data_IF_454119604383
#
_entry.id   IF_454119604383
#
_cell.length_a   1.000
_cell.length_b   1.000
_cell.length_c   1.000
_cell.angle_alpha   90.00
_cell.angle_beta   90.00
_cell.angle_gamma   90.00
#
_symmetry.space_group_name_H-M   'P 1'
#
loop_
_entity.id
_entity.type
_entity.pdbx_description
1 polymer ?
#
# COMPACT_ATOMS: atom_id res chain seq x y z
N UNK A 1 -88.25 -22.48 -7.27
CA UNK A 1 -86.71 -21.64 -7.91
C UNK A 1 -86.33 -20.40 -6.72
N UNK A 2 -85.16 -20.92 -6.06
CA UNK A 2 -84.45 -19.97 -4.96
C UNK A 2 -83.40 -19.97 -5.92
N UNK A 3 -82.75 -18.64 -6.04
CA UNK A 3 -81.49 -17.94 -6.35
C UNK A 3 -80.13 -18.14 -5.34
N UNK A 4 -79.62 -18.78 -5.21
CA UNK A 4 -78.55 -18.93 -4.21
C UNK A 4 -77.24 -17.60 -4.80
N UNK A 5 -77.20 -16.72 -3.88
CA UNK A 5 -76.05 -15.68 -3.54
C UNK A 5 -74.92 -16.27 -3.74
N UNK A 6 -73.86 -15.80 -4.55
CA UNK A 6 -72.38 -16.43 -4.93
C UNK A 6 -71.25 -15.07 -3.83
N UNK A 7 -71.29 -15.65 -2.71
CA UNK A 7 -70.14 -14.61 -2.36
C UNK A 7 -68.94 -14.90 -2.41
N UNK A 8 -67.89 -14.28 -3.17
CA UNK A 8 -66.33 -14.28 -3.47
C UNK A 8 -65.66 -13.54 -2.19
N UNK A 9 -64.94 -14.68 -1.90
CA UNK A 9 -64.10 -14.38 -0.88
C UNK A 9 -62.40 -13.84 -1.96
N UNK A 10 -62.12 -12.92 -1.23
CA UNK A 10 -60.91 -12.91 -1.49
C UNK A 10 -59.37 -13.32 -1.12
N UNK A 11 -58.76 -14.38 -1.60
CA UNK A 11 -57.78 -14.70 -0.53
C UNK A 11 -56.47 -13.89 -1.43
N UNK A 12 -55.78 -12.65 -0.26
CA UNK A 12 -54.53 -12.60 0.02
C UNK A 12 -53.44 -13.93 -0.06
N UNK A 13 -52.79 -13.92 -0.96
CA UNK A 13 -51.64 -14.79 -1.29
C UNK A 13 -50.21 -13.92 -0.76
N UNK A 14 -49.70 -14.11 0.05
CA UNK A 14 -48.52 -13.17 0.25
C UNK A 14 -47.49 -14.15 -0.29
N UNK A 15 -47.01 -13.61 -0.97
CA UNK A 15 -45.34 -14.18 -1.53
C UNK A 15 -44.36 -13.46 -0.74
N UNK A 16 -44.45 -15.07 -0.28
CA UNK A 16 -42.89 -15.14 0.87
C UNK A 16 -41.80 -15.28 -0.38
N UNK A 17 -41.04 -14.35 -0.59
CA UNK A 17 -39.74 -14.45 -1.10
C UNK A 17 -39.13 -15.62 -0.93
N UNK A 18 -38.74 -16.80 -1.54
CA UNK A 18 -38.04 -17.85 -0.79
C UNK A 18 -36.29 -17.14 -1.19
N UNK A 19 -36.43 -17.05 0.46
CA UNK A 19 -34.80 -16.56 -0.24
C UNK A 19 -34.05 -17.78 -0.11
N UNK A 20 -33.57 -17.99 -1.64
CA UNK A 20 -32.24 -19.23 -1.99
C UNK A 20 -31.01 -18.56 -1.20
N UNK A 21 -30.68 -19.22 -0.12
CA UNK A 21 -29.18 -18.79 0.52
C UNK A 21 -28.35 -19.43 -0.74
N UNK A 22 -27.84 -18.11 -1.05
CA UNK A 22 -26.64 -18.73 -2.05
C UNK A 22 -25.29 -19.21 -1.22
N UNK A 23 -24.86 -19.94 -1.69
CA UNK A 23 -23.56 -20.59 -1.33
C UNK A 23 -22.60 -19.36 -0.33
N UNK A 24 -22.37 -19.57 0.91
CA UNK A 24 -21.62 -18.58 1.42
C UNK A 24 -20.71 -18.08 1.02
N UNK A 25 -20.64 -17.27 0.11
CA UNK A 25 -19.11 -16.23 0.00
C UNK A 25 -18.78 -15.68 0.93
N UNK A 26 -17.81 -16.08 1.55
CA UNK A 26 -17.56 -15.06 2.68
C UNK A 26 -16.93 -13.61 2.63
N UNK A 27 -18.42 -12.91 2.75
CA UNK A 27 -18.17 -11.94 2.65
C UNK A 27 -17.35 -10.94 3.97
N UNK A 28 -16.54 -9.99 3.00
CA UNK A 28 -15.93 -8.98 4.42
C UNK A 28 -16.79 -8.50 5.32
N UNK A 29 -16.23 -9.08 6.79
CA UNK A 29 -17.45 -8.29 7.97
C UNK A 29 -17.32 -7.17 8.13
N UNK A 30 -16.56 -6.39 7.71
CA UNK A 30 -16.24 -4.32 7.96
C UNK A 30 -16.84 -3.79 7.20
N UNK A 31 -17.83 -3.29 7.20
CA UNK A 31 -18.70 -2.20 7.03
C UNK A 31 -17.77 -0.92 7.18
N UNK A 32 -18.19 -0.26 6.15
CA UNK A 32 -17.81 0.97 6.04
C UNK A 32 -18.69 2.37 5.95
N UNK A 33 -18.40 3.68 6.57
CA UNK A 33 -19.40 4.43 6.00
C UNK A 33 -18.14 5.84 6.25
N UNK A 34 -18.23 6.81 5.57
CA UNK A 34 -17.36 7.87 5.40
C UNK A 34 -18.14 9.07 5.17
N UNK A 35 -17.86 9.86 5.50
CA UNK A 35 -18.36 11.24 5.68
C UNK A 35 -17.18 12.52 5.24
N UNK A 36 -17.49 13.68 5.19
CA UNK A 36 -16.17 14.87 5.23
C UNK A 36 -16.68 15.33 6.42
N UNK A 37 -14.84 15.17 7.10
CA UNK A 37 -15.48 15.84 8.64
C UNK A 37 -14.59 17.31 8.28
N UNK A 38 -15.61 17.87 8.81
CA UNK A 38 -15.59 19.69 8.95
C UNK A 38 -14.19 20.00 10.58
N UNK A 39 -13.38 20.90 9.75
CA UNK A 39 -12.24 21.23 10.15
C UNK A 39 -13.13 22.31 11.03
N UNK A 40 -12.80 22.44 12.41
CA UNK A 40 -12.59 23.57 13.52
C UNK A 40 -13.47 24.91 12.98
N UNK A 41 -12.64 25.14 12.37
CA UNK A 41 -12.35 26.65 11.53
C UNK A 41 -13.73 26.55 10.54
N UNK A 42 -14.74 25.90 10.11
CA UNK A 42 -15.78 25.85 9.41
C UNK A 42 -15.56 25.91 8.56
N UNK A 43 -13.69 25.66 7.54
CA UNK A 43 -13.70 24.89 6.32
C UNK A 43 -13.70 23.08 5.67
N UNK A 44 -13.92 22.97 4.86
CA UNK A 44 -13.52 21.66 5.06
C UNK A 44 -11.94 21.22 3.95
N UNK A 45 -11.03 21.40 5.11
CA UNK A 45 -9.62 20.92 4.19
C UNK A 45 -9.07 19.68 3.81
N UNK A 46 -9.93 18.66 3.12
CA UNK A 46 -9.65 17.68 2.81
C UNK A 46 -9.97 15.95 3.78
N UNK A 47 -10.21 16.95 5.02
CA UNK A 47 -10.59 15.47 5.68
C UNK A 47 -11.74 14.97 5.97
N UNK A 48 -11.99 13.38 6.04
CA UNK A 48 -12.62 12.65 5.91
C UNK A 48 -12.54 11.48 7.69
N UNK A 49 -14.29 11.86 8.11
CA UNK A 49 -14.39 10.50 9.25
C UNK A 49 -14.84 9.44 8.54
N UNK A 50 -13.79 8.25 8.97
CA UNK A 50 -13.69 6.83 8.55
C UNK A 50 -14.92 6.41 9.67
N UNK A 51 -15.55 5.57 9.42
CA UNK A 51 -16.40 4.51 10.48
C UNK A 51 -15.91 3.34 9.95
N UNK A 52 -15.72 2.24 11.09
CA UNK A 52 -15.63 0.94 10.47
C UNK A 52 -16.25 0.33 11.26
N UNK A 53 -17.39 -0.72 11.44
CA UNK A 53 -18.28 -1.49 12.04
C UNK A 53 -17.81 -3.00 11.83
N UNK A 54 -17.32 -3.83 12.60
CA UNK A 54 -17.13 -5.31 12.41
C UNK A 54 -18.87 -5.56 12.53
N UNK A 55 -19.76 -6.73 11.73
CA UNK A 55 -20.94 -6.51 11.93
C UNK A 55 -20.64 -8.48 11.68
N UNK A 56 -19.71 -9.04 12.25
CA UNK A 56 -19.60 -10.80 12.25
C UNK A 56 -19.97 -11.14 14.03
N UNK A 57 -20.04 -11.95 13.86
CA UNK A 57 -20.43 -12.89 15.39
C UNK A 57 -18.98 -12.91 15.76
N UNK A 58 -18.22 -12.66 14.82
CA UNK A 58 -16.66 -12.91 15.57
C UNK A 58 -15.64 -11.88 15.70
N UNK A 59 -14.78 -11.63 16.78
CA UNK A 59 -13.62 -10.54 16.84
C UNK A 59 -13.16 -10.65 15.33
N UNK A 60 -12.76 -9.71 15.12
CA UNK A 60 -12.02 -9.23 14.07
C UNK A 60 -10.68 -8.89 14.03
N UNK A 61 -9.14 -9.33 13.90
CA UNK A 61 -8.48 -8.58 13.62
C UNK A 61 -7.51 -8.38 12.60
N UNK A 62 -7.07 -6.97 12.19
CA UNK A 62 -6.79 -6.25 11.09
C UNK A 62 -5.61 -6.05 11.51
N UNK A 63 -4.09 -5.87 10.84
CA UNK A 63 -2.80 -5.24 10.94
C UNK A 63 -3.42 -3.60 11.24
N UNK A 64 -2.83 -2.94 12.19
CA UNK A 64 -3.24 -1.72 12.26
C UNK A 64 -3.05 -0.68 11.04
N UNK A 65 -1.93 -0.90 10.22
CA UNK A 65 -1.62 0.01 9.37
C UNK A 65 -2.40 -0.33 8.14
N UNK A 66 -3.32 -1.11 7.95
CA UNK A 66 -4.22 -1.46 7.21
C UNK A 66 -5.77 -0.29 7.34
N UNK A 67 -6.24 0.17 8.23
CA UNK A 67 -6.78 0.65 9.18
C UNK A 67 -6.29 1.96 9.19
N UNK A 68 -8.08 3.21 8.64
CA UNK A 68 -7.36 4.62 9.01
C UNK A 68 -6.94 5.01 10.29
N UNK A 69 -5.89 5.70 10.73
CA UNK A 69 -5.30 6.54 11.10
C UNK A 69 -5.06 7.98 11.06
N UNK A 70 -4.56 8.69 12.42
CA UNK A 70 -4.65 10.31 12.25
C UNK A 70 -3.45 10.15 11.62
N UNK A 71 -2.14 9.88 11.20
CA UNK A 71 -1.20 9.70 10.46
C UNK A 71 -1.56 8.27 9.26
N UNK A 72 -1.22 8.86 8.18
CA UNK A 72 -1.31 7.83 6.79
C UNK A 72 -0.17 7.09 7.06
N UNK A 73 0.19 5.88 7.29
CA UNK A 73 1.52 5.14 7.19
C UNK A 73 1.20 3.98 6.14
N UNK A 74 0.13 4.19 4.70
CA UNK A 74 0.52 3.71 4.00
C UNK A 74 -0.64 4.57 3.02
N UNK A 75 -0.97 4.04 1.84
CA UNK A 75 -1.88 4.51 0.26
C UNK A 75 -3.38 3.52 0.72
N UNK A 76 -4.15 3.91 1.79
CA UNK A 76 -5.44 3.59 1.91
C UNK A 76 -6.44 3.66 1.00
N UNK A 77 -6.22 4.98 0.24
CA UNK A 77 -7.34 5.57 -0.30
C UNK A 77 -7.03 5.81 -1.61
N UNK A 78 -8.19 5.28 -2.68
CA UNK A 78 -8.65 6.05 -3.58
C UNK A 78 -8.87 7.45 -3.95
N UNK A 79 -8.00 8.34 -4.43
CA UNK A 79 -8.28 10.01 -4.69
C UNK A 79 -8.20 10.33 -5.61
N UNK A 80 -9.66 11.10 -6.43
CA UNK A 80 -8.99 11.23 -7.50
C UNK A 80 -10.06 12.87 -7.83
N UNK A 81 -10.04 13.92 -9.06
CA UNK A 81 -10.11 15.33 -9.15
C UNK A 81 -10.10 15.00 -10.80
N UNK A 82 -11.25 15.19 -11.17
CA UNK A 82 -11.80 15.35 -12.34
C UNK A 82 -12.02 13.94 -13.55
N UNK A 83 -12.12 13.23 -12.65
CA UNK A 83 -11.55 11.42 -13.14
C UNK A 83 -10.34 11.34 -13.12
N UNK A 84 -9.40 12.28 -13.33
CA UNK A 84 -7.72 11.84 -12.71
C UNK A 84 -7.35 11.50 -11.11
N UNK A 85 -6.61 10.63 -10.95
CA UNK A 85 -5.95 10.24 -10.23
C UNK A 85 -5.24 11.41 -9.37
N UNK A 86 -5.38 11.08 -7.83
CA UNK A 86 -4.35 12.61 -7.13
C UNK A 86 -3.48 11.92 -6.44
N UNK A 87 -2.15 12.49 -6.96
CA UNK A 87 -0.62 12.08 -6.54
C UNK A 87 -0.90 12.20 -4.86
N UNK A 88 -0.56 10.95 -4.90
CA UNK A 88 0.16 10.48 -3.43
C UNK A 88 1.11 10.64 -2.56
N UNK A 89 1.93 11.59 -1.71
CA UNK A 89 2.76 12.07 -1.05
C UNK A 89 2.96 11.70 0.12
N UNK A 90 2.26 10.02 0.58
CA UNK A 90 2.43 9.84 1.91
C UNK A 90 3.76 8.87 2.17
N UNK A 91 4.46 8.19 2.82
CA UNK A 91 5.29 7.42 3.00
C UNK A 91 5.00 5.98 2.58
N UNK A 92 5.27 5.27 1.84
CA UNK A 92 5.78 3.90 1.33
C UNK A 92 6.54 3.06 1.82
N UNK A 93 6.25 2.19 2.60
CA UNK A 93 6.82 1.64 4.17
C UNK A 93 6.99 -0.01 3.57
N UNK A 94 8.30 -0.47 3.73
CA UNK A 94 8.45 -1.80 3.62
C UNK A 94 8.39 -2.60 4.99
N UNK A 95 7.80 -3.60 5.75
CA UNK A 95 7.13 -3.92 6.43
C UNK A 95 7.56 -5.17 6.91
N UNK A 96 8.29 -5.87 8.35
CA UNK A 96 8.02 -7.21 8.78
C UNK A 96 6.67 -8.00 8.51
N UNK A 97 6.33 -9.22 8.53
CA UNK A 97 5.23 -10.30 8.96
C UNK A 97 4.33 -9.29 10.11
N UNK A 98 3.21 -9.35 10.57
CA UNK A 98 3.03 -8.71 11.46
C UNK A 98 2.78 -9.45 12.59
N UNK A 99 3.51 -9.01 13.69
CA UNK A 99 3.49 -9.90 15.12
C UNK A 99 2.37 -9.57 15.71
N UNK A 100 2.16 -10.47 16.95
CA UNK A 100 0.64 -10.09 17.56
C UNK A 100 0.05 -8.70 17.88
N UNK A 101 0.98 -7.66 18.74
CA UNK A 101 0.99 -6.27 19.00
C UNK A 101 0.82 -5.22 17.86
N UNK A 102 0.90 -5.64 16.18
CA UNK A 102 0.61 -5.20 15.53
C UNK A 102 -0.86 -5.13 14.80
N UNK A 103 -1.49 -5.99 15.45
CA UNK A 103 -3.21 -6.23 15.16
C UNK A 103 -4.01 -5.53 16.20
N UNK A 104 -4.90 -5.04 15.40
CA UNK A 104 -6.12 -3.81 16.14
C UNK A 104 -7.48 -4.89 16.31
N UNK A 105 -7.93 -5.28 17.22
CA UNK A 105 -8.90 -6.38 17.69
C UNK A 105 -10.20 -4.82 17.77
N UNK A 106 -11.11 -5.67 16.95
CA UNK A 106 -12.23 -5.03 16.30
C UNK A 106 -13.05 -6.16 16.86
N UNK A 107 -14.29 -6.61 18.25
CA UNK A 107 -15.16 -6.88 18.31
C UNK A 107 -16.65 -7.11 17.80
N UNK A 108 -17.33 -7.85 17.86
CA UNK A 108 -18.26 -8.66 17.23
C UNK A 108 -19.87 -7.36 17.62
N UNK A 109 -19.98 -5.95 16.70
CA UNK A 109 -20.90 -4.95 16.59
C UNK A 109 -19.94 -3.83 17.14
N UNK A 110 -18.36 -3.62 17.35
CA UNK A 110 -18.01 -2.69 17.91
C UNK A 110 -17.45 -1.63 16.40
N UNK A 111 -17.16 -0.44 16.86
CA UNK A 111 -17.08 0.80 15.25
C UNK A 111 -16.06 1.03 15.80
N UNK A 112 -15.23 1.18 15.19
CA UNK A 112 -13.86 2.34 15.20
C UNK A 112 -14.25 3.16 14.57
N UNK A 113 -14.18 4.59 14.69
CA UNK A 113 -13.96 6.20 14.27
C UNK A 113 -13.04 6.76 14.33
N UNK A 114 -12.07 6.99 13.22
CA UNK A 114 -10.79 7.90 12.68
C UNK A 114 -11.35 9.05 11.76
N UNK A 115 -10.74 10.01 12.20
CA UNK A 115 -10.61 11.71 11.50
C UNK A 115 -9.60 11.65 10.74
N UNK A 116 -9.22 11.42 9.31
CA UNK A 116 -8.38 11.43 8.32
C UNK A 116 -8.00 12.68 7.44
N UNK A 117 -6.75 13.54 7.80
CA UNK A 117 -6.28 14.18 6.91
C UNK A 117 -5.72 13.80 5.88
N UNK A 118 -6.64 13.95 4.67
CA UNK A 118 -6.08 13.56 3.00
C UNK A 118 -5.10 14.17 3.10
N UNK A 119 -4.99 15.84 2.90
CA UNK A 119 -3.97 16.81 2.61
C UNK A 119 -2.72 16.74 3.03
N UNK A 120 -2.41 15.47 4.18
CA UNK A 120 -1.58 15.48 4.61
C UNK A 120 -0.78 14.22 3.93
N UNK A 121 -1.47 13.74 2.70
CA UNK A 121 -0.69 12.54 2.60
C UNK A 121 -0.91 12.65 0.65
N UNK A 122 -2.07 13.45 0.32
CA UNK A 122 -2.83 13.52 -1.18
C UNK A 122 -2.21 15.21 -1.65
N UNK A 123 -1.83 15.36 -2.61
CA UNK A 123 -2.03 16.47 -3.43
C UNK A 123 -3.35 17.23 -3.92
N UNK A 124 -4.15 17.63 -2.15
CA UNK A 124 -5.38 18.13 -2.18
C UNK A 124 -5.28 19.87 -2.48
N UNK A 125 -4.14 20.14 -3.00
CA UNK A 125 -3.85 21.47 -3.40
C UNK A 125 -4.45 22.67 -3.91
N UNK A 126 -5.40 22.17 -5.66
CA UNK A 126 -6.22 22.42 -5.97
C UNK A 126 -7.56 22.43 -5.87
N UNK A 127 -8.12 23.36 -5.87
CA UNK A 127 -9.94 23.39 -5.68
C UNK A 127 -10.43 22.46 -6.91
N UNK A 128 -11.25 22.19 -6.56
CA UNK A 128 -12.64 21.20 -7.22
C UNK A 128 -13.37 20.28 -6.77
N UNK A 129 -14.00 19.39 -7.62
CA UNK A 129 -14.40 17.91 -7.03
C UNK A 129 -13.23 17.00 -6.90
N UNK A 130 -13.23 16.33 -5.88
CA UNK A 130 -12.84 15.16 -5.51
C UNK A 130 -13.99 13.94 -4.73
N UNK A 131 -13.26 13.03 -5.38
CA UNK A 131 -13.51 11.42 -5.30
C UNK A 131 -13.33 10.42 -4.81
N UNK A 132 -13.19 10.22 -3.21
CA UNK A 132 -12.31 9.63 -2.41
C UNK A 132 -13.53 7.84 -1.65
N UNK A 133 -12.37 6.98 -2.56
CA UNK A 133 -12.89 6.19 -1.66
C UNK A 133 -11.70 5.10 -0.76
N UNK A 134 -11.93 4.95 0.07
CA UNK A 134 -11.26 4.01 0.97
C UNK A 134 -10.95 2.28 0.07
N UNK A 135 -9.95 2.45 0.31
CA UNK A 135 -10.03 0.68 -0.36
C UNK A 135 -8.40 -0.13 -0.23
N UNK A 136 -8.66 -0.55 1.13
CA UNK A 136 -7.59 -0.75 2.18
C UNK A 136 -7.54 -2.54 1.81
N UNK A 137 -6.24 -3.49 1.49
CA UNK A 137 -5.64 -4.64 1.80
C UNK A 137 -6.33 -4.74 3.12
N UNK A 138 -6.87 -6.09 3.37
CA UNK A 138 -6.53 -7.01 4.61
C UNK A 138 -5.90 -8.33 5.02
N UNK A 139 -4.67 -7.69 4.81
CA UNK A 139 -3.79 -8.83 4.46
C UNK A 139 -3.44 -9.63 5.72
N UNK A 140 -2.99 -10.83 6.33
CA UNK A 140 -3.41 -11.40 7.27
C UNK A 140 -4.63 -10.73 8.84
N UNK A 141 -5.19 -10.10 8.13
CA UNK A 141 -6.84 -10.22 9.01
C UNK A 141 -7.61 -11.80 9.05
N UNK A 142 -7.87 -11.69 9.88
CA UNK A 142 -8.48 -13.01 10.62
C UNK A 142 -9.76 -12.47 11.55
N UNK A 143 -10.59 -13.90 11.66
CA UNK A 143 -11.45 -14.19 12.92
C UNK A 143 -10.92 -14.58 13.40
N UNK A 144 -11.52 -14.86 15.22
CA UNK A 144 -11.31 -15.40 16.05
C UNK A 144 -11.69 -16.85 16.12
N UNK A 145 -12.36 -17.12 15.23
CA UNK A 145 -12.44 -18.92 14.47
C UNK A 145 -10.90 -19.14 13.53
N UNK A 146 -10.07 -18.60 13.55
CA UNK A 146 -8.87 -18.84 12.94
C UNK A 146 -8.94 -18.80 11.27
N UNK A 147 -9.81 -18.66 11.01
CA UNK A 147 -10.06 -18.13 8.95
C UNK A 147 -9.60 -16.68 9.07
N UNK A 148 -8.67 -16.99 7.82
CA UNK A 148 -8.51 -15.50 7.13
C UNK A 148 -9.13 -14.66 6.38
N UNK A 149 -9.13 -13.53 5.99
CA UNK A 149 -10.05 -12.62 5.37
C UNK A 149 -9.42 -12.56 4.10
N UNK A 150 -9.66 -13.98 3.33
CA UNK A 150 -9.68 -14.01 1.78
C UNK A 150 -10.40 -14.02 1.01
N UNK A 151 -10.32 -13.71 0.01
CA UNK A 151 -11.43 -13.99 -1.36
C UNK A 151 -11.15 -15.63 -2.10
N UNK A 152 -12.12 -16.02 -2.79
CA UNK A 152 -12.08 -17.21 -2.81
C UNK A 152 -10.87 -17.33 -3.93
N UNK A 153 -10.29 -16.89 -4.35
CA UNK A 153 -8.75 -16.61 -5.50
C UNK A 153 -7.72 -16.40 -4.45
N UNK A 154 -7.80 -16.63 -2.92
CA UNK A 154 -6.11 -16.64 -1.98
C UNK A 154 -6.08 -15.10 -1.92
N UNK A 155 -6.08 -14.08 -2.67
CA UNK A 155 -6.18 -12.89 -2.48
C UNK A 155 -7.03 -12.52 -1.06
N UNK A 156 -6.29 -11.65 -0.15
CA UNK A 156 -6.70 -10.77 0.68
C UNK A 156 -8.18 -10.02 0.47
N UNK A 157 -9.00 -10.27 1.55
CA UNK A 157 -10.15 -9.28 0.94
C UNK A 157 -9.72 -7.87 1.11
N UNK A 158 -10.31 -6.78 0.60
CA UNK A 158 -10.62 -5.22 1.13
C UNK A 158 -11.49 -4.52 1.37
N UNK A 159 -11.26 -4.02 2.66
CA UNK A 159 -11.92 -2.90 3.42
C UNK A 159 -12.05 -1.85 2.23
N UNK A 160 -13.40 -1.26 2.23
CA UNK A 160 -13.75 -0.58 0.59
C UNK A 160 -15.33 0.49 1.55
N UNK A 161 -14.99 1.87 1.28
CA UNK A 161 -16.15 2.25 1.42
C UNK A 161 -16.85 2.50 -0.30
N UNK A 162 -18.31 3.07 -0.19
CA UNK A 162 -18.67 3.80 -1.03
C UNK A 162 -18.01 5.19 -1.65
N UNK A 163 -17.93 5.48 -2.70
CA UNK A 163 -17.08 6.96 -3.11
C UNK A 163 -17.73 8.02 -2.52
N UNK A 164 -16.96 8.85 -1.74
CA UNK A 164 -17.57 9.60 -1.24
C UNK A 164 -17.27 11.26 -1.93
N UNK A 165 -18.26 12.30 -2.29
CA UNK A 165 -18.02 13.02 -3.62
C UNK A 165 -17.79 14.10 -2.37
N UNK A 166 -16.64 14.96 -2.46
CA UNK A 166 -16.30 16.06 -1.74
C UNK A 166 -15.68 17.90 -2.33
N UNK A 167 -16.67 18.46 -2.39
CA UNK A 167 -16.00 20.06 -2.76
C UNK A 167 -14.26 20.49 -1.81
N UNK A 168 -13.09 20.47 -2.68
CA UNK A 168 -12.23 21.02 -1.75
C UNK A 168 -11.66 22.69 -2.13
N UNK A 169 -11.82 23.56 -1.39
CA UNK A 169 -11.13 24.45 -1.50
C UNK A 169 -9.89 24.43 -1.53
N UNK A 170 -8.93 24.60 -2.62
CA UNK A 170 -7.16 24.00 -2.73
C UNK A 170 -6.39 25.80 -2.05
N UNK A 171 -7.17 26.77 -1.87
CA UNK A 171 -6.55 27.61 -1.47
C UNK A 171 -6.87 27.47 0.63
N UNK A 172 -7.74 27.26 0.92
CA UNK A 172 -8.05 27.10 2.63
C UNK A 172 -6.80 25.81 2.47
N UNK A 173 -6.75 24.56 1.65
CA UNK A 173 -5.69 24.18 1.90
C UNK A 173 -4.44 24.55 2.61
N UNK A 174 -3.99 25.73 1.50
CA UNK A 174 -2.67 25.78 1.47
C UNK A 174 -2.62 27.02 2.19
N UNK A 175 -3.76 27.92 2.83
CA UNK A 175 -3.48 28.75 4.01
C UNK A 175 -3.57 27.81 5.82
N UNK A 176 -4.50 26.88 5.73
CA UNK A 176 -3.54 25.91 6.68
C UNK A 176 -2.91 24.98 6.82
N UNK A 177 -1.72 24.61 5.53
CA UNK A 177 -0.64 24.36 5.51
C UNK A 177 0.35 25.77 5.54
N UNK A 178 -0.31 27.16 6.22
CA UNK A 178 0.73 28.21 6.26
C UNK A 178 1.12 28.97 4.96
N UNK A 179 0.25 28.96 3.81
CA UNK A 179 0.41 30.22 2.93
C UNK A 179 1.81 30.03 2.21
N UNK A 180 2.81 28.73 2.84
CA UNK A 180 4.18 28.58 1.98
C UNK A 180 4.04 26.82 1.35
N UNK A 181 3.90 27.50 0.24
CA UNK A 181 3.94 26.21 -0.52
C UNK A 181 5.38 26.20 -1.04
N UNK A 182 6.34 26.02 0.13
CA UNK A 182 7.58 25.66 0.11
C UNK A 182 7.34 23.87 0.73
N UNK A 183 6.54 23.02 -0.43
CA UNK A 183 7.42 21.78 0.16
C UNK A 183 7.54 21.32 1.62
N UNK A 184 6.89 20.41 2.33
CA UNK A 184 6.66 20.03 3.39
C UNK A 184 7.82 19.94 3.99
N UNK A 185 8.51 21.16 4.89
CA UNK A 185 9.71 21.22 5.01
C UNK A 185 11.28 20.36 5.29
N UNK A 186 11.61 20.12 4.00
CA UNK A 186 13.00 19.33 4.06
C UNK A 186 13.12 19.05 5.36
N UNK A 187 13.44 17.79 6.55
CA UNK A 187 14.01 17.59 7.22
C UNK A 187 15.32 17.95 7.09
N UNK A 188 15.98 18.42 7.94
CA UNK A 188 16.99 19.60 7.71
C UNK A 188 17.90 19.03 6.79
N UNK A 189 18.50 19.31 5.64
CA UNK A 189 19.57 19.18 5.16
C UNK A 189 20.85 19.02 6.10
N UNK A 190 20.69 18.89 7.28
CA UNK A 190 21.82 18.65 7.75
C UNK A 190 22.91 17.35 7.10
N UNK A 191 24.33 18.02 6.48
CA UNK A 191 24.98 18.03 5.32
C UNK A 191 25.09 15.91 5.87
N UNK A 192 25.01 15.29 4.96
CA UNK A 192 25.20 14.65 5.00
C UNK A 192 26.73 13.90 4.59
N UNK A 193 27.03 12.99 4.92
CA UNK A 193 28.49 12.79 4.07
C UNK A 193 28.38 11.55 2.98
N UNK A 194 29.32 12.44 2.57
CA UNK A 194 28.95 11.68 1.24
C UNK A 194 29.87 10.67 1.17
N UNK A 195 29.96 9.13 0.41
CA UNK A 195 30.61 8.23 0.59
C UNK A 195 30.42 7.22 -0.93
N UNK A 196 31.49 7.04 -1.27
CA UNK A 196 31.41 5.94 -2.51
C UNK A 196 29.83 6.41 -3.75
N UNK A 197 29.80 7.74 -3.26
CA UNK A 197 28.60 8.07 -4.28
C UNK A 197 27.71 8.11 -4.17
N UNK A 198 27.15 7.51 -2.86
CA UNK A 198 26.22 8.06 -1.88
C UNK A 198 26.06 8.76 -0.65
N UNK A 199 25.17 9.64 -0.41
CA UNK A 199 24.81 10.53 0.49
C UNK A 199 24.41 9.94 2.21
N UNK A 200 25.18 10.04 2.95
CA UNK A 200 24.51 9.32 4.41
C UNK A 200 23.97 10.19 5.09
N UNK A 201 22.66 10.59 5.86
CA UNK A 201 22.09 11.27 6.30
C UNK A 201 22.11 10.94 8.14
N UNK A 202 22.35 11.25 8.80
CA UNK A 202 22.24 11.08 10.65
C UNK A 202 22.75 9.70 10.82
N UNK A 203 24.30 9.08 10.32
CA UNK A 203 24.12 7.71 10.15
C UNK A 203 25.91 7.68 10.41
N UNK A 204 26.18 7.00 11.80
CA UNK A 204 27.32 6.77 12.21
C UNK A 204 28.21 5.78 11.09
N UNK A 205 29.37 5.73 11.90
CA UNK A 205 30.04 5.31 10.59
C UNK A 205 30.51 3.85 10.24
N UNK A 206 29.54 2.99 11.41
CA UNK A 206 29.70 1.50 11.46
C UNK A 206 28.10 1.31 10.12
N UNK A 207 27.12 2.49 10.55
CA UNK A 207 25.70 2.45 10.03
C UNK A 207 26.36 3.18 8.37
N UNK A 208 27.42 3.75 8.22
CA UNK A 208 27.48 4.53 6.85
C UNK A 208 27.86 3.26 6.22
N UNK A 209 28.92 2.16 6.54
CA UNK A 209 29.68 0.77 6.27
C UNK A 209 28.67 -0.01 5.86
N UNK A 210 27.85 0.01 6.79
CA UNK A 210 26.91 -1.49 6.51
C UNK A 210 25.73 -1.26 5.36
N UNK A 211 25.34 0.26 5.52
CA UNK A 211 24.38 0.79 4.35
C UNK A 211 25.30 0.73 2.94
N UNK A 212 26.54 1.48 3.07
CA UNK A 212 27.52 1.21 1.56
C UNK A 212 27.33 -0.36 1.01
N UNK A 213 27.75 -1.22 1.60
CA UNK A 213 28.04 -2.53 1.79
C UNK A 213 26.30 -3.00 0.72
N UNK A 214 25.55 -2.80 1.44
CA UNK A 214 24.03 -3.09 0.81
C UNK A 214 23.54 -2.45 -0.33
N UNK A 215 24.31 -0.72 -0.66
CA UNK A 215 24.03 -0.65 -1.94
C UNK A 215 24.49 -1.51 -2.89
N UNK A 216 25.98 -1.50 -2.41
CA UNK A 216 26.76 -2.04 -3.47
C UNK A 216 26.02 -3.88 -3.97
N UNK A 217 25.72 -4.24 -2.97
CA UNK A 217 24.79 -5.80 -3.24
C UNK A 217 23.00 -5.31 -3.82
N UNK A 218 22.70 -4.06 -3.49
CA UNK A 218 21.85 -3.94 -4.28
C UNK A 218 21.87 -3.62 -5.95
N UNK A 219 22.79 -2.77 -5.82
CA UNK A 219 23.56 -2.54 -7.52
C UNK A 219 24.07 -4.07 -8.19
N UNK A 220 24.09 -5.03 -7.67
CA UNK A 220 24.41 -6.46 -8.11
C UNK A 220 22.88 -6.84 -8.16
N UNK A 221 22.21 -6.73 -7.60
CA UNK A 221 20.85 -7.38 -7.56
C UNK A 221 20.25 -6.86 -8.73
N UNK A 222 20.46 -5.50 -9.08
CA UNK A 222 19.30 -4.58 -9.82
C UNK A 222 19.86 -5.09 -11.30
N UNK A 223 21.01 -5.21 -11.64
CA UNK A 223 22.12 -5.47 -12.97
C UNK A 223 21.78 -6.90 -12.92
N UNK A 224 21.35 -7.72 -12.27
CA UNK A 224 21.13 -9.23 -12.76
C UNK A 224 19.38 -9.07 -12.76
N UNK A 225 18.81 -8.36 -12.26
CA UNK A 225 17.10 -8.66 -12.76
C UNK A 225 17.45 -7.92 -14.06
N UNK A 226 17.91 -6.83 -14.44
CA UNK A 226 18.05 -6.27 -15.59
C UNK A 226 18.37 -7.23 -16.67
N UNK A 227 19.83 -7.70 -16.81
CA UNK A 227 20.21 -8.88 -17.12
C UNK A 227 19.49 -9.59 -17.43
N UNK A 228 18.74 -10.64 -16.57
CA UNK A 228 17.48 -11.59 -16.78
C UNK A 228 16.76 -11.26 -17.91
N UNK A 229 16.15 -10.27 -17.60
CA UNK A 229 15.02 -9.50 -18.81
C UNK A 229 15.11 -8.85 -19.81
N UNK A 230 16.33 -8.38 -19.85
CA UNK A 230 16.99 -8.10 -21.46
C UNK A 230 17.55 -9.62 -21.88
N UNK A 231 17.38 -10.74 -21.42
CA UNK A 231 17.40 -12.20 -21.47
C UNK A 231 16.33 -12.68 -22.41
N UNK A 232 15.51 -12.79 -23.35
CA UNK A 232 14.51 -13.31 -23.88
C UNK A 232 14.15 -14.97 -23.79
N UNK A 233 14.67 -15.48 -22.21
CA UNK A 233 14.53 -16.83 -21.91
C UNK A 233 13.40 -16.45 -20.35
N UNK A 234 11.99 -16.73 -20.89
CA UNK A 234 11.36 -16.86 -19.76
C UNK A 234 11.63 -18.01 -18.76
N UNK A 235 11.76 -18.12 -17.50
CA UNK A 235 11.89 -18.83 -16.76
C UNK A 235 10.78 -18.96 -15.06
N UNK A 236 11.20 -19.70 -14.47
CA UNK A 236 10.21 -19.91 -12.90
C UNK A 236 10.61 -18.64 -12.18
N UNK A 237 11.71 -17.90 -12.21
CA UNK A 237 12.27 -16.56 -12.01
C UNK A 237 11.49 -15.30 -11.85
N UNK A 238 10.65 -15.08 -13.48
CA UNK A 238 9.71 -14.28 -13.42
C UNK A 238 7.82 -14.67 -13.16
N UNK A 239 7.82 -16.25 -13.51
CA UNK A 239 6.51 -16.67 -13.41
C UNK A 239 6.14 -16.49 -12.24
N UNK A 240 7.34 -16.86 -11.02
CA UNK A 240 6.76 -16.77 -9.76
C UNK A 240 6.83 -15.27 -8.87
N UNK A 241 7.19 -14.52 -9.09
CA UNK A 241 7.25 -13.23 -9.07
C UNK A 241 6.00 -12.22 -9.88
N UNK A 242 6.01 -12.24 -11.28
CA UNK A 242 5.04 -11.87 -12.28
C UNK A 242 4.50 -12.37 -12.69
N UNK A 243 4.39 -13.86 -12.53
CA UNK A 243 2.93 -13.98 -13.21
C UNK A 243 3.14 -14.68 -14.38
N UNK A 244 2.15 -14.89 -15.08
CA UNK A 244 1.74 -15.68 -16.56
C UNK A 244 2.30 -14.55 -17.51
N UNK A 245 3.16 -14.91 -18.45
CA UNK A 245 4.51 -14.06 -19.19
C UNK A 245 2.97 -13.97 -19.97
N UNK A 246 3.13 -12.17 -20.57
CA UNK A 246 2.87 -11.76 -21.77
C UNK A 246 4.09 -10.74 -22.46
N UNK A 247 4.37 -10.50 -23.75
CA UNK A 247 4.85 -9.75 -23.74
C UNK A 247 5.46 -7.91 -22.96
N UNK A 248 4.47 -7.56 -22.75
CA UNK A 248 3.67 -6.19 -22.71
C UNK A 248 4.30 -6.50 -21.03
N UNK A 249 3.69 -7.34 -20.28
CA UNK A 249 4.17 -7.53 -18.60
C UNK A 249 5.42 -7.71 -18.73
N UNK A 250 6.09 -8.61 -19.49
CA UNK A 250 7.54 -8.68 -19.49
C UNK A 250 8.33 -7.26 -19.75
N UNK A 251 7.66 -6.43 -20.61
CA UNK A 251 8.69 -5.09 -20.73
C UNK A 251 8.49 -4.42 -19.92
N UNK A 252 7.25 -4.47 -19.29
CA UNK A 252 7.09 -3.59 -18.26
C UNK A 252 7.97 -3.71 -17.05
N UNK A 253 8.49 -4.91 -16.64
CA UNK A 253 9.45 -5.81 -15.40
C UNK A 253 10.52 -5.16 -15.74
N UNK A 254 10.78 -5.40 -17.43
CA UNK A 254 12.03 -5.04 -18.26
C UNK A 254 12.63 -3.31 -17.63
N UNK A 255 11.68 -2.77 -17.87
CA UNK A 255 11.47 -0.96 -17.96
C UNK A 255 11.33 -0.67 -16.65
N UNK A 256 10.94 -1.31 -15.41
CA UNK A 256 11.31 -1.30 -14.10
C UNK A 256 13.00 -1.12 -13.65
N UNK A 257 13.26 -2.57 -13.86
CA UNK A 257 14.66 -3.23 -13.19
C UNK A 257 15.76 -2.14 -14.35
N UNK A 258 15.23 -1.89 -15.46
CA UNK A 258 16.28 -0.88 -16.21
C UNK A 258 16.12 0.57 -15.31
N UNK A 259 15.37 0.90 -14.91
CA UNK A 259 15.33 2.16 -14.08
C UNK A 259 15.54 1.99 -12.85
N UNK A 260 15.35 1.15 -12.33
CA UNK A 260 15.51 0.29 -10.92
C UNK A 260 17.30 0.66 -10.81
N UNK A 261 17.70 0.02 -11.98
CA UNK A 261 19.23 -0.14 -11.82
C UNK A 261 19.95 1.47 -11.97
N UNK A 262 19.61 2.17 -12.82
CA UNK A 262 20.05 3.68 -13.08
C UNK A 262 19.79 3.99 -12.06
N UNK A 263 18.70 4.36 -11.19
CA UNK A 263 18.64 5.02 -9.83
C UNK A 263 19.85 4.69 -8.73
N UNK A 264 20.08 2.96 -8.75
CA UNK A 264 20.83 2.92 -7.49
C UNK A 264 21.71 3.10 -7.56
N UNK A 265 22.17 3.16 -9.32
CA UNK A 265 23.98 3.28 -9.73
C UNK A 265 24.21 4.30 -9.70
N UNK A 266 23.49 5.37 -9.24
CA UNK A 266 23.70 7.08 -9.36
C UNK A 266 24.83 7.26 -8.24
N UNK A 267 25.55 8.33 -8.85
CA UNK A 267 26.53 9.33 -7.92
C UNK A 267 26.62 10.48 -7.56
N UNK A 268 27.57 10.62 -6.84
CA UNK A 268 27.88 12.30 -6.43
C UNK A 268 26.51 12.64 -5.30
N UNK A 269 25.98 11.38 -4.70
CA UNK A 269 25.48 11.58 -3.29
C UNK A 269 24.09 11.95 -3.67
N UNK A 270 23.63 11.79 -5.15
CA UNK A 270 21.86 11.89 -4.82
C UNK A 270 21.18 10.49 -4.56
N UNK A 271 21.23 8.97 -4.38
CA UNK A 271 20.84 8.14 -3.56
C UNK A 271 21.44 8.58 -2.02
N UNK A 272 19.94 8.98 -1.20
CA UNK A 272 20.31 9.33 0.07
C UNK A 272 19.52 8.10 1.16
N UNK A 273 20.53 7.63 1.76
CA UNK A 273 20.30 6.76 3.02
C UNK A 273 20.53 7.52 4.62
N UNK A 274 19.29 7.56 4.65
CA UNK A 274 18.85 8.29 6.08
C UNK A 274 18.65 7.57 7.07
N UNK A 275 18.85 7.28 8.07
CA UNK A 275 19.65 6.72 9.49
C UNK A 275 18.64 6.93 10.68
N UNK A 276 17.92 8.18 10.88
CA UNK A 276 17.15 8.89 11.35
C UNK A 276 16.24 7.97 12.06
N UNK A 277 15.62 7.33 11.20
CA UNK A 277 14.23 6.64 11.99
C UNK A 277 14.89 5.29 12.64
N UNK A 278 13.60 5.21 13.73
CA UNK A 278 13.84 4.57 14.95
C UNK A 278 12.42 3.20 14.91
N UNK A 279 11.59 3.62 13.71
CA UNK A 279 10.40 2.54 13.68
C UNK A 279 10.74 1.24 13.60
N UNK A 280 9.62 -0.14 13.59
CA UNK A 280 9.99 -1.17 14.04
C UNK A 280 10.74 -1.64 12.39
N UNK A 281 9.76 -1.34 11.60
CA UNK A 281 9.84 -1.71 10.19
C UNK A 281 11.17 -1.74 9.39
N UNK A 282 11.33 -1.44 8.36
CA UNK A 282 12.31 -1.95 7.32
C UNK A 282 12.95 -0.56 7.28
N UNK A 283 12.59 -0.17 6.24
CA UNK A 283 12.60 1.20 5.59
C UNK A 283 11.17 2.18 4.88
N UNK A 284 11.21 3.04 4.73
CA UNK A 284 10.10 3.88 4.08
C UNK A 284 10.88 5.26 2.93
N UNK A 285 10.19 5.12 2.21
CA UNK A 285 10.05 6.39 1.12
C UNK A 285 9.39 7.13 0.68
N UNK A 286 9.51 8.52 0.50
CA UNK A 286 8.14 9.45 0.03
C UNK A 286 8.31 9.63 -1.88
N UNK A 287 7.22 8.95 -2.17
CA UNK A 287 7.25 8.49 -3.93
C UNK A 287 7.64 9.44 -4.20
N UNK A 288 7.85 11.04 -4.22
CA UNK A 288 7.23 12.02 -4.97
C UNK A 288 8.77 13.02 -4.47
N UNK A 289 9.87 12.71 -3.49
CA UNK A 289 11.11 12.96 -3.04
C UNK A 289 12.48 12.02 -3.43
N UNK A 290 12.89 11.66 -5.17
CA UNK A 290 13.94 10.64 -5.31
C UNK A 290 14.84 11.41 -4.66
N UNK A 291 15.88 10.78 -4.28
CA UNK A 291 15.98 9.38 -3.64
C UNK A 291 16.47 8.82 -2.44
N UNK A 292 15.78 9.61 -1.70
CA UNK A 292 15.98 9.78 0.04
C UNK A 292 15.28 7.98 0.50
N UNK A 293 16.23 7.29 1.15
CA UNK A 293 16.05 6.07 1.85
C UNK A 293 15.83 5.95 2.82
N UNK A 294 14.66 6.18 3.93
CA UNK A 294 14.85 6.38 5.16
C UNK A 294 15.09 4.78 5.96
N UNK A 295 15.94 4.73 6.65
CA UNK A 295 16.46 2.90 7.17
C UNK A 295 15.83 3.04 8.48
N UNK A 296 15.02 2.23 8.88
CA UNK A 296 14.41 1.79 10.03
C UNK A 296 15.32 0.63 11.07
N UNK A 297 14.77 0.15 12.35
CA UNK A 297 15.57 -0.95 13.01
C UNK A 297 15.21 -1.98 12.22
N UNK A 298 14.31 -2.70 11.58
CA UNK A 298 14.04 -3.79 10.73
C UNK A 298 15.19 -4.07 9.76
N UNK A 299 15.98 -2.78 8.97
CA UNK A 299 16.67 -2.62 8.08
C UNK A 299 18.08 -3.44 8.91
N UNK A 300 18.22 -3.01 10.28
CA UNK A 300 19.82 -2.96 10.56
C UNK A 300 19.80 -4.27 11.39
N UNK A 301 18.79 -5.40 11.55
CA UNK A 301 18.71 -6.68 11.75
C UNK A 301 18.89 -7.56 10.91
N UNK A 302 18.31 -6.57 9.52
CA UNK A 302 18.33 -7.94 8.01
C UNK A 302 19.81 -8.46 8.23
N UNK A 303 19.81 -9.42 7.21
CA UNK A 303 21.28 -10.01 6.63
C UNK A 303 21.25 -9.12 5.42
N UNK A 304 22.56 -8.89 5.05
CA UNK A 304 23.06 -8.06 4.01
C UNK A 304 22.63 -8.55 2.37
N UNK A 305 21.93 -9.81 2.21
CA UNK A 305 21.61 -10.49 1.07
C UNK A 305 21.04 -11.68 1.64
N UNK A 306 20.06 -12.18 0.11
CA UNK A 306 18.94 -12.99 0.50
C UNK A 306 17.89 -12.51 1.05
N UNK A 307 17.04 -13.44 1.33
CA UNK A 307 15.33 -13.32 1.76
C UNK A 307 14.62 -11.78 2.54
N UNK A 308 14.38 -10.66 2.13
CA UNK A 308 14.29 -9.97 3.51
C UNK A 308 15.44 -9.16 3.77
N UNK A 309 16.67 -8.91 2.45
CA UNK A 309 17.49 -8.53 3.25
C UNK A 309 17.51 -6.65 3.19
N UNK A 310 18.91 -6.46 3.26
CA UNK A 310 19.33 -4.91 3.13
C UNK A 310 19.51 -4.47 2.08
N UNK A 311 20.10 -5.72 1.12
CA UNK A 311 20.27 -5.13 -0.25
C UNK A 311 18.68 -4.69 -0.87
N UNK A 312 17.66 -6.08 -0.62
CA UNK A 312 16.42 -6.37 -1.39
C UNK A 312 15.91 -5.37 -0.62
N UNK A 313 15.60 -4.74 0.30
CA UNK A 313 15.23 -3.97 1.15
C UNK A 313 15.49 -2.14 -0.03
N UNK A 314 16.51 -2.12 -0.35
CA UNK A 314 17.08 -0.61 -1.19
C UNK A 314 16.58 -1.11 -2.64
N UNK A 315 16.16 -2.31 -3.03
CA UNK A 315 15.27 -2.35 -4.20
C UNK A 315 14.02 -2.23 -4.35
N UNK A 316 13.23 -2.91 -3.24
CA UNK A 316 11.68 -2.24 -2.58
C UNK A 316 11.46 -0.70 -2.96
N UNK A 317 12.62 -0.27 -1.55
CA UNK A 317 12.19 1.36 -2.07
C UNK A 317 12.49 1.84 -3.21
N UNK A 318 13.28 1.60 -3.12
CA UNK A 318 13.94 2.16 -4.84
C UNK A 318 12.77 2.25 -6.58
N UNK A 319 11.98 1.60 -5.57
CA UNK A 319 10.75 0.78 -6.71
C UNK A 319 9.89 1.99 -6.86
N UNK A 320 9.71 2.44 -5.36
CA UNK A 320 8.33 3.23 -5.03
C UNK A 320 8.37 4.47 -5.78
N UNK A 321 9.89 5.38 -6.18
CA UNK A 321 9.81 6.58 -6.31
C UNK A 321 8.79 6.43 -8.08
N UNK A 322 8.27 7.61 -8.18
CA UNK A 322 7.40 7.96 -9.33
C UNK A 322 8.28 7.99 -10.76
N UNK A 323 9.70 8.54 -9.98
CA UNK A 323 10.18 8.34 -11.63
C UNK A 323 11.47 7.41 -11.91
N UNK A 324 11.47 6.05 -11.20
CA UNK A 324 11.35 5.07 -11.18
C UNK A 324 10.56 3.53 -11.71
N UNK A 325 9.49 3.40 -10.59
CA UNK A 325 8.36 2.23 -11.07
C UNK A 325 7.23 2.40 -10.61
N UNK A 326 7.46 3.26 -9.47
CA UNK A 326 6.29 3.88 -9.07
C UNK A 326 5.16 2.69 -8.22
N UNK A 327 6.00 1.86 -7.60
CA UNK A 327 5.94 0.68 -7.42
C UNK A 327 4.12 1.33 -5.96
N UNK A 328 3.33 0.47 -5.71
CA UNK A 328 2.75 0.41 -4.97
C UNK A 328 2.81 -0.74 -3.53
N UNK A 329 2.76 -0.61 -2.29
CA UNK A 329 2.81 -1.63 -1.23
C UNK A 329 1.06 -2.78 -1.12
N UNK A 330 0.86 -3.31 -2.08
CA UNK A 330 -0.34 -4.33 -2.54
C UNK A 330 -0.28 -5.40 -1.71
N UNK A 331 1.11 -5.97 -1.30
CA UNK A 331 1.14 -7.23 -0.16
C UNK A 331 2.24 -7.20 0.36
N UNK A 332 2.55 -7.45 1.51
CA UNK A 332 4.28 -7.44 2.26
C UNK A 332 4.37 -9.15 1.95
N UNK A 333 5.25 -9.73 2.31
CA UNK A 333 5.85 -11.05 2.39
C UNK A 333 5.92 -11.95 1.20
N UNK A 334 6.54 -13.17 0.97
CA UNK A 334 6.83 -14.08 -0.34
C UNK A 334 5.94 -14.62 -0.61
N UNK A 335 4.85 -15.30 0.65
CA UNK A 335 3.41 -15.69 -0.01
C UNK A 335 2.15 -15.18 -0.19
N UNK A 336 2.68 -13.84 -0.01
CA UNK A 336 1.61 -13.08 -0.28
C UNK A 336 1.91 -12.49 -1.95
N UNK A 337 2.83 -12.07 -2.29
CA UNK A 337 3.69 -11.53 -3.25
C UNK A 337 3.76 -12.71 -4.37
N UNK A 338 3.69 -13.94 -4.13
CA UNK A 338 3.70 -15.13 -4.74
C UNK A 338 1.91 -15.31 -5.54
N UNK A 339 1.52 -15.17 -4.54
CA UNK A 339 -0.33 -15.01 -4.19
C UNK A 339 -1.01 -14.07 -5.35
N UNK A 340 0.06 -13.03 -5.19
CA UNK A 340 -0.55 -11.37 -6.49
C UNK A 340 -0.30 -12.05 -7.47
N UNK A 341 1.32 -12.86 -8.15
CA UNK A 341 1.58 -13.00 -9.31
C UNK A 341 0.61 -14.18 -9.63
N UNK A 342 -0.09 -14.89 -9.20
CA UNK A 342 -0.92 -16.29 -9.54
C UNK A 342 -2.51 -15.55 -9.83
N UNK A 343 -2.69 -14.49 -8.71
CA UNK A 343 -4.11 -14.33 -9.28
C UNK A 343 -4.26 -12.86 -10.33
N UNK A 344 -3.36 -12.07 -10.08
CA UNK A 344 -3.95 -11.00 -10.28
C UNK A 344 -1.58 -10.29 -10.52
N UNK A 345 -1.37 -10.70 -11.84
CA UNK A 345 -0.06 -10.69 -12.35
C UNK A 345 0.08 -8.88 -12.80
N UNK A 346 -1.39 -8.08 -12.62
CA UNK A 346 -0.74 -6.57 -12.90
C UNK A 346 -0.88 -6.16 -11.65
N UNK A 347 -1.14 -6.47 -10.76
CA UNK A 347 -0.76 -6.02 -9.39
C UNK A 347 0.35 -6.45 -9.13
N UNK A 348 0.50 -7.53 -9.49
CA UNK A 348 2.33 -8.16 -9.02
C UNK A 348 3.25 -7.43 -9.57
N UNK A 349 3.25 -6.65 -10.83
CA UNK A 349 3.49 -5.56 -11.50
C UNK A 349 4.11 -4.60 -10.76
N UNK A 350 3.14 -4.15 -10.01
CA UNK A 350 2.90 -2.72 -9.11
C UNK A 350 3.09 -3.06 -7.95
N UNK A 351 3.89 -4.32 -7.41
CA UNK A 351 4.10 -4.39 -5.95
C UNK A 351 5.50 -4.57 -5.84
N UNK A 352 5.72 -3.23 -4.16
CA UNK A 352 7.26 -3.14 -4.44
C UNK A 352 8.45 -4.59 -3.84
N UNK A 353 8.03 -5.16 -3.13
CA UNK A 353 7.72 -7.00 -2.65
C UNK A 353 8.05 -7.85 -3.74
N UNK A 354 7.07 -7.72 -4.77
CA UNK A 354 7.48 -8.67 -6.26
C UNK A 354 8.60 -8.01 -6.99
N UNK A 355 9.34 -7.03 -7.09
CA UNK A 355 10.31 -6.57 -7.30
C UNK A 355 11.85 -7.11 -6.25
N UNK A 356 11.32 -6.92 -5.22
CA UNK A 356 12.51 -7.38 -4.05
C UNK A 356 13.05 -8.64 -4.05
N UNK A 357 11.65 -9.82 -4.51
CA UNK A 357 11.65 -11.32 -4.34
C UNK A 357 12.34 -11.64 -5.89
N UNK A 358 11.81 -10.79 -6.55
CA UNK A 358 12.75 -11.34 -7.89
C UNK A 358 14.25 -10.70 -7.93
N UNK A 359 14.35 -9.81 -7.45
CA UNK A 359 15.91 -9.09 -7.39
C UNK A 359 16.68 -10.07 -6.73
N UNK A 360 16.58 -10.33 -5.28
CA UNK A 360 16.67 -11.34 -4.60
C UNK A 360 16.69 -12.73 -4.74
N UNK A 361 15.90 -13.29 -5.53
CA UNK A 361 16.44 -14.50 -6.10
C UNK A 361 16.24 -15.36 -5.26
N UNK A 362 15.85 -16.02 -4.02
CA UNK A 362 16.30 -16.81 -2.98
C UNK A 362 15.15 -17.35 -2.53
N UNK A 363 15.05 -18.46 -2.56
CA UNK A 363 15.68 -19.75 -3.02
C UNK A 363 16.06 -19.34 -4.77
N UNK A 364 17.50 -19.83 -5.42
CA UNK A 364 17.47 -19.40 -6.70
C UNK A 364 16.32 -19.84 -7.77
N UNK A 365 16.09 -19.14 -8.88
CA UNK A 365 14.94 -19.86 -9.85
C UNK A 365 15.78 -19.14 -11.13
N UNK A 366 15.74 -20.03 -12.26
CA UNK A 366 15.94 -19.71 -13.43
C UNK A 366 15.16 -18.56 -14.11
#
# INVERSE_FOLDING_TARGET
MKLAALTCSTLLVGAIAAVSAQPNANSNPLRVSMVAAQASSGGFLGSVEVTITNTSRHTVRVPQWQLPSDFLEAKLFQVSRDGQPVQYEGPMIKRELPGAAAFKIIRPGETLRTVVDLSSAYDMSRSGEYIVTLSSTLQHASLSNGEMLKNANGLPMKVQSVPLRLWVDGADVLEAKGGDVTSKGKPGSGGGTVVNGVSYVGCSTTQINGAGQAVVEARKYAENGKGYLAGNTVGARYTTWFGAYTSSRWNTAGQHFAAIDSAIDQNAGQVKINCGCNQSYYAYVYPTRPYEIFVCRAFWSAPLTGTDSKAGTLIHEMSHFNVVAGTDDHVYGQSGAKSLAISDPAAALDNADNHEYFAENNPFQN
#
